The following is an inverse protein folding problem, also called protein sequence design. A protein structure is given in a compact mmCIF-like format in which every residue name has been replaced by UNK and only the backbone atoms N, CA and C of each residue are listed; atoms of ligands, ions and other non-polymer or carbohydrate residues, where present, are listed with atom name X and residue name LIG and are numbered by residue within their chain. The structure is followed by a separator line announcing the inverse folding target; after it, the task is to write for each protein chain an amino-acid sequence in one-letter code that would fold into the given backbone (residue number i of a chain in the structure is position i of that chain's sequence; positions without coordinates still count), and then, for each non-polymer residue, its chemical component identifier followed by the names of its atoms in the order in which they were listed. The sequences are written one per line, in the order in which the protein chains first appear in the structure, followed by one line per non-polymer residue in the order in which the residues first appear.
data_IF_577482045418
#
_entry.id   IF_577482045418
#
_cell.length_a   1.000
_cell.length_b   1.000
_cell.length_c   1.000
_cell.angle_alpha   90.00
_cell.angle_beta   90.00
_cell.angle_gamma   90.00
#
_symmetry.space_group_name_H-M   'P 1'
#
loop_
_entity.id
_entity.type
_entity.pdbx_description
1 polymer ?
#
# COMPACT_ATOMS: atom_id res chain seq x y z
N UNK A 1 1.85 -19.31 26.59
CA UNK A 1 2.39 -19.92 25.44
C UNK A 1 2.98 -18.24 25.15
N UNK A 2 4.36 -18.51 24.43
CA UNK A 2 5.07 -17.22 24.44
C UNK A 2 5.16 -17.27 22.76
N UNK A 3 4.71 -15.66 22.33
CA UNK A 3 4.27 -15.19 20.74
C UNK A 3 5.15 -14.58 20.17
N UNK A 4 5.04 -14.37 19.29
CA UNK A 4 5.81 -13.33 18.75
C UNK A 4 4.93 -12.83 17.32
N UNK A 5 5.10 -11.84 16.69
CA UNK A 5 4.23 -10.99 16.11
C UNK A 5 5.26 -10.35 15.17
N UNK A 6 6.07 -10.82 13.56
CA UNK A 6 6.84 -10.27 12.97
C UNK A 6 6.28 -9.55 11.39
N UNK A 7 6.51 -8.51 11.62
CA UNK A 7 5.83 -7.23 10.55
C UNK A 7 7.10 -7.11 9.59
N UNK A 8 6.51 -7.54 7.98
CA UNK A 8 7.71 -6.63 7.09
C UNK A 8 6.70 -5.60 6.52
N UNK A 9 7.39 -4.57 6.20
CA UNK A 9 6.81 -2.96 5.33
C UNK A 9 8.27 -2.77 4.62
N UNK A 10 7.36 -2.48 3.44
CA UNK A 10 8.07 -1.90 2.27
C UNK A 10 8.13 -0.63 1.93
N UNK A 11 7.40 -0.25 2.27
CA UNK A 11 6.19 1.14 1.93
C UNK A 11 5.57 1.94 2.97
N UNK A 12 5.77 3.21 3.56
CA UNK A 12 4.84 3.91 4.45
C UNK A 12 3.89 3.89 4.40
N UNK A 13 3.13 3.48 3.74
CA UNK A 13 1.32 3.10 3.24
C UNK A 13 1.49 2.03 4.34
N UNK A 14 1.74 1.09 4.02
CA UNK A 14 1.89 -0.25 4.94
C UNK A 14 1.92 0.19 6.25
N UNK A 15 3.08 0.72 6.61
CA UNK A 15 3.32 1.37 8.26
C UNK A 15 1.40 1.57 9.10
N UNK A 16 0.47 2.42 8.14
CA UNK A 16 -0.75 2.56 8.89
C UNK A 16 -1.22 1.32 9.01
N UNK A 17 -1.38 0.51 7.93
CA UNK A 17 -2.14 -0.87 8.28
C UNK A 17 -1.08 -1.75 9.02
N UNK A 18 -0.35 -1.76 9.08
CA UNK A 18 0.24 -2.40 10.40
C UNK A 18 -0.05 -1.92 11.81
N UNK A 19 0.01 -0.34 12.19
CA UNK A 19 -0.30 0.24 13.00
C UNK A 19 -1.94 -0.73 13.77
N UNK A 20 -2.52 -0.29 12.58
CA UNK A 20 -4.11 -0.89 12.44
C UNK A 20 -4.41 -2.51 12.96
N UNK A 21 -3.01 -3.11 12.63
CA UNK A 21 -3.12 -4.38 13.12
C UNK A 21 -2.22 -5.01 14.38
N UNK A 22 -1.46 -3.85 14.74
CA UNK A 22 -0.62 -3.72 16.08
C UNK A 22 -2.26 -3.61 16.91
N UNK A 23 -3.24 -2.42 16.94
CA UNK A 23 -3.97 -2.10 17.46
C UNK A 23 -4.90 -2.93 17.93
N UNK A 24 -5.46 -3.70 17.12
CA UNK A 24 -5.94 -4.92 16.81
C UNK A 24 -5.54 -6.11 18.18
N UNK A 25 -4.00 -6.53 17.78
CA UNK A 25 -3.79 -7.16 18.42
C UNK A 25 -3.20 -6.39 20.53
N UNK A 26 -3.51 -6.03 20.48
CA UNK A 26 -3.31 -5.08 21.80
C UNK A 26 -4.60 -5.21 22.74
N UNK A 27 -5.74 -5.12 21.86
CA UNK A 27 -6.96 -4.80 21.92
C UNK A 27 -7.56 -6.21 22.52
N UNK A 28 -7.35 -7.85 21.73
CA UNK A 28 -7.20 -8.78 21.63
C UNK A 28 -6.66 -9.65 23.01
N UNK A 29 -6.11 -9.13 24.38
CA UNK A 29 -5.24 -9.74 25.33
C UNK A 29 -3.89 -10.44 25.25
N UNK A 30 -3.18 -9.81 24.09
CA UNK A 30 -1.61 -10.46 24.10
C UNK A 30 -0.72 -10.04 25.32
N UNK A 31 -1.19 -10.15 26.80
CA UNK A 31 -0.02 -9.90 27.53
C UNK A 31 1.60 -10.62 26.94
N UNK A 32 1.68 -11.73 26.62
CA UNK A 32 3.13 -12.29 26.32
C UNK A 32 3.08 -12.21 24.96
N UNK A 33 3.27 -10.84 23.95
CA UNK A 33 3.55 -11.05 22.97
C UNK A 33 3.99 -9.74 22.68
N UNK A 34 5.07 -10.58 21.51
CA UNK A 34 6.35 -9.45 20.78
C UNK A 34 5.85 -9.37 19.69
N UNK A 35 6.04 -7.37 19.59
CA UNK A 35 6.03 -7.67 18.13
C UNK A 35 7.17 -6.66 17.52
N UNK A 36 8.22 -7.69 16.43
CA UNK A 36 8.78 -7.65 15.78
C UNK A 36 8.34 -6.56 14.50
N UNK A 37 9.41 -5.85 13.58
CA UNK A 37 9.21 -5.44 12.68
C UNK A 37 10.46 -5.45 11.96
N UNK A 38 10.32 -5.37 10.45
CA UNK A 38 11.47 -5.44 9.21
C UNK A 38 10.95 -4.73 8.61
N UNK A 39 11.63 -3.71 8.22
CA UNK A 39 11.66 -2.30 7.27
C UNK A 39 12.61 -1.69 6.81
N UNK A 40 12.24 -1.37 5.22
CA UNK A 40 12.90 -0.58 5.09
C UNK A 40 12.46 0.99 4.31
N UNK A 41 11.15 1.08 5.02
CA UNK A 41 10.50 2.21 4.66
C UNK A 41 10.45 3.37 5.42
N UNK A 42 11.50 3.44 6.15
CA UNK A 42 12.21 4.24 7.40
C UNK A 42 11.08 5.13 8.03
N UNK A 43 10.08 4.54 8.25
CA UNK A 43 9.11 4.89 9.33
C UNK A 43 8.87 3.75 9.84
N UNK A 44 8.39 4.11 10.94
CA UNK A 44 7.94 2.46 12.35
C UNK A 44 6.72 3.06 12.81
N UNK A 45 6.20 2.44 12.99
CA UNK A 45 4.67 2.37 13.53
C UNK A 45 5.25 2.81 15.31
N UNK A 46 3.92 3.12 16.11
CA UNK A 46 4.43 3.24 17.24
C UNK A 46 3.96 1.82 18.18
N UNK A 47 5.00 1.90 19.40
CA UNK A 47 4.54 0.87 20.09
C UNK A 47 5.63 -0.30 20.02
N UNK A 48 6.34 -0.05 18.81
CA UNK A 48 7.96 -1.02 18.77
C UNK A 48 9.05 -0.48 19.23
N UNK A 49 9.91 -1.31 20.33
CA UNK A 49 11.02 -0.31 20.32
C UNK A 49 11.83 -0.94 19.38
N UNK A 50 12.81 0.07 19.65
CA UNK A 50 14.32 0.12 18.76
C UNK A 50 15.24 -1.44 18.61
N UNK A 51 15.04 -2.37 20.18
CA UNK A 51 15.33 -3.47 20.02
C UNK A 51 14.26 -4.44 18.97
N UNK A 52 12.93 -4.42 18.35
CA UNK A 52 12.66 -5.50 18.26
C UNK A 52 12.55 -5.02 16.78
N UNK A 53 13.12 -4.16 15.90
CA UNK A 53 13.37 -3.70 14.45
C UNK A 53 14.53 -3.96 13.97
N UNK A 54 14.39 -4.38 12.95
CA UNK A 54 15.47 -4.80 11.56
C UNK A 54 14.96 -3.81 10.26
N UNK A 55 16.31 -2.62 10.62
CA UNK A 55 15.95 -1.66 9.36
C UNK A 55 16.80 -2.41 8.13
N UNK A 56 16.18 -2.85 7.05
CA UNK A 56 16.69 -3.27 5.83
C UNK A 56 17.37 -1.63 4.90
N UNK A 57 18.30 -2.48 3.99
CA UNK A 57 18.52 -1.13 2.67
C UNK A 57 17.71 -1.11 1.53
N UNK A 58 17.36 0.23 1.85
CA UNK A 58 16.06 0.49 0.57
C UNK A 58 16.96 0.02 -0.27
N UNK A 59 16.32 0.21 -1.85
CA UNK A 59 17.32 0.04 -3.47
C UNK A 59 16.36 1.31 -3.74
N UNK A 60 17.18 1.87 -4.46
CA UNK A 60 16.93 3.10 -4.92
C UNK A 60 16.48 2.93 -6.49
N UNK A 61 16.22 3.75 -7.36
CA UNK A 61 16.02 3.07 -8.90
C UNK A 61 17.37 3.29 -9.68
N UNK A 62 18.36 4.30 -9.36
CA UNK A 62 19.57 4.59 -9.65
C UNK A 62 20.46 3.42 -9.33
N UNK A 63 20.15 2.79 -7.92
CA UNK A 63 21.20 1.78 -7.87
C UNK A 63 20.52 0.12 -8.39
N UNK A 64 19.43 0.20 -9.63
CA UNK A 64 18.94 -1.05 -10.10
C UNK A 64 20.14 -2.11 -10.71
N UNK A 65 20.93 -1.42 -10.70
CA UNK A 65 22.64 -2.23 -11.56
C UNK A 65 22.79 -3.48 -10.72
N UNK A 66 23.14 -2.31 -9.72
CA UNK A 66 23.37 -3.17 -7.99
C UNK A 66 22.56 -3.78 -7.33
N UNK A 67 20.77 -4.45 -7.75
CA UNK A 67 20.36 -4.80 -7.07
C UNK A 67 20.86 -6.02 -6.10
N UNK A 68 21.50 -6.44 -6.95
CA UNK A 68 22.02 -8.35 -6.14
C UNK A 68 23.08 -7.95 -4.90
N UNK A 69 23.37 -6.91 -5.05
CA UNK A 69 24.40 -6.93 -3.85
C UNK A 69 23.51 -6.42 -2.90
N UNK A 70 22.81 -5.53 -2.81
CA UNK A 70 21.77 -4.85 -1.99
C UNK A 70 20.94 -5.88 -1.25
N UNK A 71 20.30 -6.96 -1.95
CA UNK A 71 19.61 -7.86 -1.87
C UNK A 71 20.20 -9.20 -0.68
N UNK A 72 21.67 -9.08 -1.42
CA UNK A 72 22.33 -10.16 -0.33
C UNK A 72 23.00 -9.64 1.12
N UNK A 73 23.00 -8.01 0.88
CA UNK A 73 23.42 -7.49 2.21
C UNK A 73 22.09 -7.44 3.10
N UNK A 74 20.65 -7.69 2.40
CA UNK A 74 19.48 -7.64 3.50
C UNK A 74 19.36 -8.62 3.67
N UNK A 75 19.55 -10.03 2.77
CA UNK A 75 19.71 -11.41 3.17
C UNK A 75 20.65 -11.80 4.28
N UNK A 76 21.82 -11.34 4.47
CA UNK A 76 22.38 -11.43 5.55
C UNK A 76 21.81 -10.58 6.82
N UNK A 77 21.33 -9.56 6.78
CA UNK A 77 20.61 -8.61 7.61
C UNK A 77 19.30 -9.64 8.49
N UNK A 78 18.60 -10.31 7.66
CA UNK A 78 17.70 -10.91 7.86
C UNK A 78 18.45 -12.50 7.88
N UNK A 79 19.22 -12.92 7.90
CA UNK A 79 19.75 -14.29 8.35
C UNK A 79 20.01 -14.14 9.78
N UNK A 80 21.09 -12.45 10.20
CA UNK A 80 21.05 -12.19 11.56
C UNK A 80 20.58 -12.27 12.84
N UNK A 81 18.55 -11.19 11.87
CA UNK A 81 17.65 -11.16 12.51
C UNK A 81 17.32 -12.32 12.83
N UNK A 82 17.00 -13.57 12.39
CA UNK A 82 16.18 -14.84 12.27
C UNK A 82 17.16 -15.07 13.74
N UNK A 83 18.25 -15.17 13.80
CA UNK A 83 19.29 -16.46 14.42
C UNK A 83 18.84 -15.45 15.62
N UNK A 84 18.55 -14.04 15.74
CA UNK A 84 18.63 -13.36 17.20
C UNK A 84 17.26 -13.56 17.62
N UNK A 85 16.25 -13.94 16.75
CA UNK A 85 15.05 -14.26 17.70
C UNK A 85 14.89 -15.65 18.74
N UNK A 86 14.52 -15.18 19.80
CA UNK A 86 14.34 -16.02 21.14
C UNK A 86 13.36 -16.94 20.58
N UNK A 87 13.22 -18.61 21.25
CA UNK A 87 12.26 -19.34 20.89
C UNK A 87 10.96 -19.21 21.34
N UNK A 88 9.56 -18.93 20.33
CA UNK A 88 8.77 -18.54 20.59
C UNK A 88 7.91 -20.04 20.64
N UNK A 89 6.49 -20.28 21.49
CA UNK A 89 6.09 -21.37 21.09
C UNK A 89 4.86 -21.15 19.70
N UNK A 90 4.68 -20.15 19.19
CA UNK A 90 4.10 -19.71 18.21
C UNK A 90 4.75 -18.13 17.87
N UNK A 91 5.22 -18.26 16.40
CA UNK A 91 5.27 -17.13 15.19
C UNK A 91 4.29 -16.76 14.24
N UNK A 92 3.80 -15.70 14.06
CA UNK A 92 3.23 -15.02 13.06
C UNK A 92 4.17 -13.51 12.60
N UNK A 93 4.34 -14.50 10.84
CA UNK A 93 4.40 -13.91 10.32
C UNK A 93 3.53 -13.12 9.23
N UNK A 94 3.07 -11.57 9.25
CA UNK A 94 2.74 -10.96 8.89
C UNK A 94 3.15 -10.18 7.56
N UNK A 95 2.70 -10.53 6.28
CA UNK A 95 3.28 -9.85 4.70
C UNK A 95 2.11 -8.76 4.26
N UNK A 96 2.66 -7.83 3.68
CA UNK A 96 1.59 -7.13 2.88
C UNK A 96 0.98 -7.78 1.91
N UNK A 97 2.08 -8.83 0.94
CA UNK A 97 1.85 -9.65 -0.40
C UNK A 97 3.43 -10.73 -0.70
N UNK A 98 3.06 -11.35 -1.12
CA UNK A 98 4.46 -11.57 -1.37
C UNK A 98 5.04 -11.64 -3.02
N UNK A 99 4.52 -10.80 -3.81
CA UNK A 99 5.01 -10.18 -4.70
C UNK A 99 6.51 -9.39 -4.12
N UNK A 100 7.27 -9.03 -3.25
CA UNK A 100 8.05 -8.40 -2.81
C UNK A 100 8.88 -9.70 -2.76
N UNK A 101 9.97 -10.30 -3.52
CA UNK A 101 11.01 -11.01 -3.33
C UNK A 101 11.37 -11.21 -1.78
N UNK A 102 11.45 -10.35 -0.98
CA UNK A 102 11.83 -10.00 0.45
C UNK A 102 11.70 -10.77 1.59
N UNK A 103 9.73 -10.79 1.27
CA UNK A 103 8.63 -11.16 1.66
C UNK A 103 8.63 -13.16 1.59
N UNK A 104 8.68 -13.38 0.32
CA UNK A 104 8.75 -14.62 -0.36
C UNK A 104 10.22 -15.35 0.43
N UNK A 105 11.13 -14.77 0.36
CA UNK A 105 12.47 -15.24 1.13
C UNK A 105 12.40 -15.73 2.50
N UNK A 106 12.02 -14.53 3.16
CA UNK A 106 11.81 -14.63 4.75
C UNK A 106 10.97 -15.26 5.27
N UNK A 107 9.48 -15.66 4.95
CA UNK A 107 8.63 -16.79 5.12
C UNK A 107 9.76 -18.11 4.61
N UNK A 108 10.00 -18.14 3.55
CA UNK A 108 10.58 -19.53 3.69
C UNK A 108 12.21 -19.97 4.31
N UNK A 109 12.61 -18.73 4.61
CA UNK A 109 13.59 -18.99 5.57
C UNK A 109 13.41 -19.51 7.03
N UNK A 110 12.31 -18.71 7.64
CA UNK A 110 11.87 -18.80 8.77
C UNK A 110 10.97 -19.99 8.89
N UNK A 111 10.14 -20.63 7.71
CA UNK A 111 9.55 -22.07 7.72
C UNK A 111 10.97 -23.18 7.95
N UNK A 112 11.96 -22.90 7.49
CA UNK A 112 13.12 -23.85 8.10
C UNK A 112 13.72 -23.65 8.55
N UNK A 113 14.25 -22.49 9.12
CA UNK A 113 14.74 -22.39 10.12
C UNK A 113 14.20 -22.74 12.10
N UNK A 114 13.24 -21.39 11.94
CA UNK A 114 12.47 -22.08 13.36
C UNK A 114 11.28 -23.41 13.35
N UNK A 115 12.10 -24.72 13.14
CA UNK A 115 11.46 -25.60 13.20
C UNK A 115 10.31 -26.01 14.76
N UNK A 116 10.79 -25.52 15.63
CA UNK A 116 10.50 -25.29 17.09
C UNK A 116 8.63 -24.80 17.07
N UNK A 117 9.01 -24.05 16.48
CA UNK A 117 8.25 -22.67 16.59
C UNK A 117 6.83 -23.18 15.47
N UNK A 118 5.28 -23.22 16.00
CA UNK A 118 3.96 -23.12 15.00
C UNK A 118 4.57 -21.61 14.57
N UNK A 119 4.50 -21.98 13.04
CA UNK A 119 4.43 -20.61 12.15
C UNK A 119 3.21 -20.66 11.30
N UNK A 120 2.80 -19.36 11.93
CA UNK A 120 1.71 -18.50 10.88
C UNK A 120 1.83 -17.70 10.34
N UNK A 121 1.27 -17.68 8.65
CA UNK A 121 1.83 -16.73 8.00
C UNK A 121 -0.18 -15.97 7.84
N UNK A 122 0.32 -15.16 7.72
CA UNK A 122 -0.51 -13.96 7.73
C UNK A 122 -0.71 -12.90 6.25
N UNK A 123 -1.81 -12.40 5.89
CA UNK A 123 -1.69 -11.39 5.67
C UNK A 123 -2.21 -9.80 5.79
N UNK A 124 -1.62 -9.18 6.06
CA UNK A 124 -2.47 -7.28 6.24
C UNK A 124 -2.91 -6.83 4.90
N UNK A 125 -3.53 -5.72 4.99
CA UNK A 125 -4.18 -5.13 4.11
C UNK A 125 -3.15 -4.35 3.70
N UNK A 126 -2.99 -4.31 1.78
CA UNK A 126 -1.86 -3.30 0.95
C UNK A 126 -2.56 -2.53 0.35
N UNK A 127 -3.87 -1.56 0.66
CA UNK A 127 -4.85 -0.95 -0.24
C UNK A 127 -5.32 -2.30 -1.63
N UNK A 128 -5.68 -1.71 -2.99
CA UNK A 128 -5.70 -2.44 -3.98
C UNK A 128 -5.95 -3.96 -3.82
N UNK A 129 -4.40 -4.11 -3.82
CA UNK A 129 -4.24 -5.64 -4.24
C UNK A 129 -4.79 -7.11 -2.71
N UNK A 130 -5.30 -5.87 -1.70
CA UNK A 130 -6.41 -6.87 -0.83
C UNK A 130 -7.64 -6.98 -1.44
N UNK A 131 -7.89 -6.56 -2.61
CA UNK A 131 -9.27 -6.72 -2.70
C UNK A 131 -9.22 -7.11 -4.43
N UNK A 132 -8.07 -7.09 -5.04
CA UNK A 132 -8.11 -7.91 -6.29
C UNK A 132 -7.28 -9.19 -6.62
N UNK A 133 -7.90 -10.57 -7.39
CA UNK A 133 -7.46 -11.64 -7.36
C UNK A 133 -6.04 -11.32 -8.82
N UNK A 134 -5.15 -11.80 -7.74
CA UNK A 134 -3.57 -11.87 -8.75
C UNK A 134 -3.89 -12.49 -9.96
N UNK A 135 -3.89 -12.60 -10.50
CA UNK A 135 -3.42 -13.49 -11.90
C UNK A 135 -1.90 -13.60 -11.86
N UNK A 136 -0.78 -14.32 -12.10
CA UNK A 136 0.12 -14.48 -13.01
C UNK A 136 0.09 -14.49 -14.32
N UNK A 137 0.32 -13.37 -14.84
CA UNK A 137 0.55 -13.37 -16.51
C UNK A 137 1.93 -14.15 -16.95
N UNK A 138 1.96 -14.16 -18.43
CA UNK A 138 3.30 -15.10 -18.52
C UNK A 138 4.40 -14.20 -18.35
N UNK A 139 4.46 -12.90 -18.55
CA UNK A 139 5.82 -12.00 -17.65
C UNK A 139 5.95 -11.99 -16.70
N UNK A 140 5.21 -12.86 -15.82
CA UNK A 140 5.37 -12.88 -13.72
C UNK A 140 6.00 -14.32 -14.17
N UNK A 141 5.75 -15.13 -14.73
CA UNK A 141 6.52 -16.30 -15.02
C UNK A 141 7.75 -16.34 -15.36
N UNK A 142 8.54 -15.52 -16.50
CA UNK A 142 9.43 -14.95 -16.55
C UNK A 142 10.31 -14.41 -15.50
N UNK A 143 9.59 -13.07 -14.75
CA UNK A 143 10.36 -12.66 -14.03
C UNK A 143 10.22 -13.02 -12.54
N UNK A 144 9.51 -14.28 -12.40
CA UNK A 144 9.59 -15.46 -11.22
C UNK A 144 10.90 -16.00 -11.58
N UNK A 145 11.24 -16.89 -12.66
CA UNK A 145 12.22 -17.18 -13.04
C UNK A 145 13.70 -16.17 -12.84
N UNK A 146 13.62 -14.88 -13.24
CA UNK A 146 15.13 -14.17 -12.85
C UNK A 146 15.07 -14.02 -11.74
N UNK A 147 14.02 -14.08 -10.82
CA UNK A 147 13.98 -13.16 -9.03
C UNK A 147 14.44 -14.79 -7.99
N UNK A 148 14.12 -15.94 -8.86
CA UNK A 148 14.58 -17.24 -8.87
C UNK A 148 15.72 -17.14 -8.58
N UNK A 149 16.51 -17.37 -9.91
CA UNK A 149 18.12 -16.91 -10.44
C UNK A 149 18.72 -16.25 -9.84
N UNK A 150 18.30 -14.62 -9.27
CA UNK A 150 18.44 -13.46 -8.96
C UNK A 150 18.80 -13.93 -7.44
N UNK A 151 18.12 -14.68 -6.57
CA UNK A 151 17.71 -15.01 -5.39
C UNK A 151 18.93 -16.12 -5.30
N UNK A 152 19.05 -17.07 -5.67
CA UNK A 152 19.95 -17.92 -5.29
C UNK A 152 21.87 -17.47 -5.91
N UNK A 153 21.74 -16.50 -7.17
CA UNK A 153 22.87 -15.45 -6.64
C UNK A 153 23.26 -14.87 -5.58
N UNK A 154 22.46 -14.50 -4.66
CA UNK A 154 22.36 -13.97 -3.61
C UNK A 154 22.22 -14.64 -2.16
N UNK A 155 21.87 -15.96 -2.49
CA UNK A 155 22.33 -16.59 -1.23
C UNK A 155 21.21 -16.98 -0.60
N UNK A 156 19.89 -16.01 -1.23
CA UNK A 156 18.32 -16.76 -1.12
C UNK A 156 17.83 -17.71 -1.92
N UNK A 157 17.57 -18.78 -1.22
CA UNK A 157 16.48 -19.55 -1.13
C UNK A 157 15.12 -18.83 -1.39
N UNK A 158 14.70 -18.93 -3.05
CA UNK A 158 13.26 -18.68 -3.75
C UNK A 158 12.92 -19.49 -4.01
N UNK A 159 11.36 -19.60 -2.89
CA UNK A 159 10.82 -20.85 -3.91
C UNK A 159 9.58 -20.10 -4.97
N UNK A 160 10.13 -21.04 -6.20
CA UNK A 160 8.88 -20.32 -7.28
C UNK A 160 7.26 -20.60 -6.71
N UNK A 161 7.21 -19.61 -7.05
CA UNK A 161 5.20 -20.27 -7.29
C UNK A 161 5.30 -20.10 -8.05
N UNK A 162 4.52 -21.59 -8.30
CA UNK A 162 3.59 -21.77 -9.48
C UNK A 162 1.97 -21.24 -9.56
N UNK A 163 1.64 -20.56 -9.98
CA UNK A 163 0.02 -20.17 -10.08
C UNK A 163 -0.25 -18.72 -9.63
N UNK A 164 -1.30 -18.32 -9.03
CA UNK A 164 -1.89 -16.93 -8.58
C UNK A 164 -1.08 -16.60 -7.39
N UNK A 165 -1.07 -15.08 -7.25
CA UNK A 165 -0.22 -14.69 -5.72
C UNK A 165 -0.57 -15.53 -4.59
N UNK A 166 -2.09 -16.06 -4.74
CA UNK A 166 -2.53 -16.72 -3.83
C UNK A 166 -2.55 -18.37 -3.40
N UNK A 167 -1.94 -18.86 -4.58
CA UNK A 167 -1.62 -20.04 -4.71
C UNK A 167 0.05 -20.54 -3.49
N UNK A 168 0.91 -19.97 -3.99
CA UNK A 168 1.98 -19.97 -3.00
C UNK A 168 1.53 -20.31 -1.60
N UNK A 169 0.27 -19.76 -0.81
CA UNK A 169 -0.48 -19.45 -0.13
C UNK A 169 -1.66 -20.45 0.46
N UNK A 170 -1.39 -21.68 0.00
CA UNK A 170 -1.72 -22.53 0.76
C UNK A 170 -1.12 -22.60 2.50
N UNK A 171 -0.02 -21.99 2.36
CA UNK A 171 0.28 -21.59 3.91
C UNK A 171 -0.17 -20.35 4.52
N UNK A 172 -0.77 -19.21 3.87
CA UNK A 172 -1.60 -18.25 4.93
C UNK A 172 -2.76 -19.03 5.64
N UNK A 173 -2.81 -18.96 7.11
CA UNK A 173 -3.72 -18.84 7.70
C UNK A 173 -4.57 -17.87 8.03
N UNK A 174 -4.23 -16.32 8.04
CA UNK A 174 -5.59 -15.53 8.08
C UNK A 174 -5.01 -14.19 7.46
N UNK A 175 -5.96 -13.54 7.10
CA UNK A 175 -6.07 -12.31 6.12
C UNK A 175 -6.37 -11.47 7.09
N UNK A 176 -6.08 -10.85 7.64
CA UNK A 176 -6.42 -9.12 8.28
C UNK A 176 -6.83 -7.75 6.87
N UNK A 177 -8.45 -7.54 7.26
CA UNK A 177 -8.71 -6.93 6.28
C UNK A 177 -10.30 -5.71 6.61
N UNK A 178 -9.78 -4.88 6.25
CA UNK A 178 -10.77 -3.12 6.59
C UNK A 178 -12.34 -3.85 6.11
N UNK A 179 -12.21 -4.64 5.37
CA UNK A 179 -13.33 -4.95 4.48
C UNK A 179 -13.64 -6.53 3.92
N UNK A 180 -13.81 -7.37 5.08
CA UNK A 180 -14.23 -8.62 4.99
C UNK A 180 -14.83 -9.43 3.47
N UNK A 181 -15.97 -8.40 3.47
CA UNK A 181 -16.81 -9.10 2.41
C UNK A 181 -16.67 -8.69 1.09
N UNK A 182 -15.44 -8.03 0.97
CA UNK A 182 -15.45 -8.02 -0.54
C UNK A 182 -13.19 -8.40 -0.46
N UNK A 183 -13.43 -8.56 0.50
CA UNK A 183 -11.82 -9.39 0.22
C UNK A 183 -11.59 -10.86 -0.41
N UNK A 184 -10.78 -10.90 -0.77
CA UNK A 184 -11.07 -12.58 -1.86
C UNK A 184 -10.12 -13.13 -1.11
N UNK A 185 -11.16 -14.19 -0.47
CA UNK A 185 -10.31 -15.36 0.29
C UNK A 185 -9.32 -16.36 -0.61
N UNK A 186 -7.79 -16.22 -0.21
CA UNK A 186 -7.40 -17.61 -0.79
C UNK A 186 -7.63 -18.44 0.10
N UNK A 187 -8.07 -19.58 -0.87
CA UNK A 187 -8.60 -21.06 -0.38
C UNK A 187 -8.54 -21.08 1.49
N UNK A 188 -9.87 -20.44 2.22
CA UNK A 188 -10.32 -20.60 3.12
C UNK A 188 -9.90 -20.67 4.90
N UNK A 189 -9.26 -19.47 4.58
CA UNK A 189 -8.39 -18.93 5.73
C UNK A 189 -9.04 -17.81 6.12
N UNK A 190 -8.94 -17.95 7.52
CA UNK A 190 -9.43 -16.95 8.74
C UNK A 190 -9.44 -15.29 7.95
N UNK A 191 -10.69 -14.77 7.62
CA UNK A 191 -10.40 -13.31 7.65
C UNK A 191 -10.69 -12.82 8.85
N UNK A 192 -9.85 -11.73 8.99
CA UNK A 192 -10.32 -11.19 10.28
C UNK A 192 -10.34 -9.87 10.12
N UNK A 193 -11.51 -9.18 10.53
CA UNK A 193 -12.46 -7.79 10.67
C UNK A 193 -11.21 -7.10 11.48
N UNK A 194 -10.21 -5.87 10.71
CA UNK A 194 -9.46 -4.88 11.61
C UNK A 194 -10.33 -3.55 11.27
N UNK A 195 -10.13 -2.83 12.35
CA UNK A 195 -10.93 -1.44 11.96
C UNK A 195 -10.13 -0.23 11.87
N UNK A 196 -10.12 0.87 11.26
CA UNK A 196 -9.45 1.94 11.04
C UNK A 196 -9.79 2.82 11.66
N UNK A 197 -8.64 3.52 12.95
CA UNK A 197 -9.37 4.06 13.69
C UNK A 197 -10.03 5.67 12.75
N UNK A 198 -11.15 5.76 13.44
CA UNK A 198 -11.91 7.03 13.27
C UNK A 198 -11.70 8.14 13.60
N UNK A 199 -11.23 9.23 12.91
CA UNK A 199 -11.07 10.55 13.24
C UNK A 199 -12.42 11.49 12.45
N UNK A 200 -12.26 12.60 13.61
CA UNK A 200 -13.14 13.55 12.82
C UNK A 200 -12.25 14.49 11.91
N UNK A 201 -12.88 15.03 10.64
CA UNK A 201 -12.47 16.05 10.18
C UNK A 201 -13.31 17.43 10.05
N UNK A 202 -12.88 18.76 9.79
CA UNK A 202 -13.08 19.74 10.10
C UNK A 202 -13.11 20.53 8.35
N UNK A 203 -14.06 21.16 8.29
CA UNK A 203 -12.97 22.16 6.92
C UNK A 203 -14.70 21.65 5.37
N UNK A 204 -14.27 21.87 4.38
CA UNK A 204 -15.09 21.97 3.21
C UNK A 204 -13.89 22.23 2.05
N UNK A 205 -12.82 21.94 2.31
CA UNK A 205 -11.77 22.06 0.96
C UNK A 205 -11.47 21.12 0.15
N UNK A 206 -11.54 21.14 -1.01
CA UNK A 206 -10.80 19.78 -1.89
C UNK A 206 -9.62 19.16 -2.13
N UNK A 207 -9.46 18.42 -2.32
CA UNK A 207 -7.84 17.80 -2.33
C UNK A 207 -7.72 16.99 -3.31
N UNK A 208 -7.28 17.34 -4.54
CA UNK A 208 -6.76 16.54 -5.73
C UNK A 208 -5.10 15.47 -5.88
N UNK A 209 -5.64 14.19 -5.74
CA UNK A 209 -4.43 13.57 -5.62
C UNK A 209 -3.89 13.41 -7.45
N UNK A 210 -2.12 13.55 -7.49
CA UNK A 210 -1.93 13.22 -8.75
C UNK A 210 -1.93 12.14 -9.16
N UNK A 211 -1.67 12.43 -10.47
CA UNK A 211 -1.56 10.24 -11.16
C UNK A 211 -0.62 10.75 -12.23
N UNK A 212 0.09 9.58 -12.11
CA UNK A 212 0.98 9.09 -13.58
C UNK A 212 0.45 7.96 -14.32
N UNK A 213 0.27 7.70 -15.42
CA UNK A 213 -0.19 6.71 -16.63
C UNK A 213 1.18 5.83 -16.49
N UNK A 214 1.15 4.61 -16.38
CA UNK A 214 2.19 4.15 -16.05
C UNK A 214 3.22 3.48 -17.11
N UNK A 215 2.67 4.08 -18.36
CA UNK A 215 3.93 4.11 -19.90
C UNK A 215 4.36 5.29 -20.17
N UNK A 216 3.58 6.78 -20.22
CA UNK A 216 3.45 8.03 -20.71
C UNK A 216 3.28 8.64 -19.71
N UNK A 217 3.69 10.15 -19.53
CA UNK A 217 3.48 11.59 -19.02
C UNK A 217 2.73 12.46 -20.43
N UNK A 218 1.45 12.06 -20.21
CA UNK A 218 0.81 12.36 -21.22
C UNK A 218 0.07 14.36 -20.64
N UNK A 219 0.73 15.13 -20.96
CA UNK A 219 0.51 16.06 -20.13
C UNK A 219 -0.95 17.36 -20.75
N UNK A 220 -1.14 16.60 -21.91
CA UNK A 220 -2.63 17.34 -22.51
C UNK A 220 -3.61 16.15 -21.68
N UNK A 221 -3.49 15.21 -21.32
CA UNK A 221 -4.60 14.32 -20.93
C UNK A 221 -4.46 15.20 -19.19
N UNK A 222 -3.66 15.09 -18.58
CA UNK A 222 -3.66 16.33 -17.27
C UNK A 222 -4.66 17.11 -17.78
N UNK A 223 -4.20 17.54 -18.10
CA UNK A 223 -5.12 19.18 -18.86
C UNK A 223 -6.35 18.97 -19.00
N UNK A 224 -6.87 17.98 -19.73
CA UNK A 224 -8.00 17.68 -20.05
C UNK A 224 -9.02 17.29 -18.45
N UNK A 225 -8.34 16.09 -17.79
CA UNK A 225 -8.94 16.22 -16.93
C UNK A 225 -8.80 17.00 -15.47
N UNK A 226 -7.71 18.02 -15.26
CA UNK A 226 -8.03 19.16 -14.61
C UNK A 226 -8.83 20.37 -14.88
N UNK A 227 -9.19 20.48 -16.62
CA UNK A 227 -10.11 20.84 -17.02
C UNK A 227 -11.88 20.63 -16.68
N UNK A 228 -11.88 19.24 -16.43
CA UNK A 228 -13.01 18.67 -16.24
C UNK A 228 -13.37 18.49 -14.62
N UNK A 229 -13.09 18.36 -14.35
CA UNK A 229 -12.45 18.36 -12.22
C UNK A 229 -13.11 19.79 -11.63
N UNK A 230 -12.49 20.96 -12.57
CA UNK A 230 -12.62 22.49 -12.45
C UNK A 230 -13.77 22.96 -13.16
N UNK A 231 -14.32 22.36 -14.03
CA UNK A 231 -15.81 22.56 -14.49
C UNK A 231 -16.45 22.13 -13.35
N UNK A 232 -16.36 20.88 -12.57
CA UNK A 232 -17.32 20.43 -12.05
C UNK A 232 -17.45 21.13 -10.82
N UNK A 233 -16.36 21.41 -10.42
CA UNK A 233 -16.29 22.05 -9.15
C UNK A 233 -16.52 23.65 -8.97
N UNK A 234 -16.74 24.60 -10.11
CA UNK A 234 -16.92 25.40 -10.49
C UNK A 234 -18.92 26.02 -9.49
N UNK A 235 -19.39 24.66 -9.62
CA UNK A 235 -20.62 24.37 -9.43
C UNK A 235 -20.86 24.12 -8.15
N UNK A 236 -19.96 23.61 -6.75
CA UNK A 236 -20.42 23.42 -5.30
C UNK A 236 -19.04 24.32 -4.70
N UNK A 237 -19.99 24.60 -3.62
CA UNK A 237 -19.68 25.46 -2.40
C UNK A 237 -19.07 25.05 -1.67
N UNK A 238 -17.11 25.54 -2.34
CA UNK A 238 -16.23 25.06 -1.55
C UNK A 238 -15.04 25.91 -1.06
N UNK A 239 -14.29 25.56 -0.17
CA UNK A 239 -13.08 26.24 0.45
C UNK A 239 -11.80 26.77 -0.30
N UNK A 240 -11.03 26.20 -0.24
CA UNK A 240 -9.98 25.86 -1.53
C UNK A 240 -9.64 25.03 -2.10
N UNK A 241 -8.96 24.47 -3.38
CA UNK A 241 -8.52 23.36 -3.91
C UNK A 241 -7.01 23.09 -3.71
N UNK A 242 -6.52 22.28 -3.37
CA UNK A 242 -5.17 21.73 -3.24
C UNK A 242 -4.84 20.80 -3.92
N UNK A 243 -3.76 20.47 -4.45
CA UNK A 243 -3.24 19.32 -5.24
C UNK A 243 -1.96 19.35 -4.94
N UNK A 244 -1.82 17.27 -4.69
CA UNK A 244 -0.73 16.85 -4.84
C UNK A 244 -0.08 16.07 -5.66
N UNK A 245 1.20 16.51 -6.20
CA UNK A 245 1.67 15.65 -7.51
C UNK A 245 2.04 13.72 -6.80
N UNK A 246 2.15 13.46 -7.68
CA UNK A 246 2.43 11.88 -7.92
C UNK A 246 3.68 12.06 -7.12
N UNK A 247 4.13 11.38 -6.34
CA UNK A 247 5.51 10.97 -5.89
C UNK A 247 6.84 10.59 -6.79
N UNK A 248 6.33 9.75 -8.36
CA UNK A 248 7.13 9.44 -9.32
C UNK A 248 7.39 10.92 -9.91
N UNK A 249 6.51 11.90 -10.06
CA UNK A 249 6.49 13.59 -11.02
C UNK A 249 7.43 14.29 -9.80
N UNK A 250 7.76 14.00 -8.73
CA UNK A 250 8.62 14.93 -7.65
C UNK A 250 9.61 15.54 -8.44
N UNK A 251 10.40 14.52 -9.00
CA UNK A 251 11.89 15.04 -9.68
C UNK A 251 12.02 15.90 -10.91
N UNK A 252 10.86 15.82 -11.56
CA UNK A 252 10.85 16.71 -12.63
C UNK A 252 10.63 18.03 -12.09
N UNK A 253 11.51 19.11 -12.98
CA UNK A 253 11.78 20.56 -12.57
C UNK A 253 10.32 21.18 -12.30
N UNK A 254 9.88 21.38 -11.36
CA UNK A 254 8.16 21.18 -10.64
C UNK A 254 7.43 22.86 -11.07
N UNK A 255 7.91 23.86 -11.37
CA UNK A 255 7.46 25.18 -11.41
C UNK A 255 6.94 25.53 -12.61
N UNK A 256 7.18 25.23 -13.62
CA UNK A 256 6.99 25.64 -15.45
C UNK A 256 5.69 24.40 -15.47
N UNK A 257 5.88 22.87 -15.18
CA UNK A 257 5.19 22.15 -15.45
C UNK A 257 3.50 22.31 -14.61
N UNK A 258 3.60 22.80 -13.43
CA UNK A 258 2.36 22.76 -12.17
C UNK A 258 1.94 24.22 -12.92
N UNK A 259 2.50 25.19 -12.89
CA UNK A 259 2.05 26.44 -13.68
C UNK A 259 0.88 26.30 -14.68
N UNK A 260 1.73 25.96 -15.40
CA UNK A 260 0.97 25.23 -16.83
C UNK A 260 -0.62 24.35 -16.90
N UNK A 261 -0.52 23.29 -15.62
CA UNK A 261 -1.43 22.56 -15.34
C UNK A 261 -2.48 23.15 -14.55
N UNK A 262 -1.88 24.18 -13.57
CA UNK A 262 -2.81 25.02 -12.47
C UNK A 262 -3.08 26.56 -12.84
N UNK A 263 -2.77 27.24 -13.86
CA UNK A 263 -3.26 28.01 -14.50
C UNK A 263 -4.64 27.67 -15.07
N UNK A 264 -5.57 27.90 -14.15
CA UNK A 264 -7.51 28.00 -14.55
C UNK A 264 -7.88 29.30 -14.19
N UNK A 265 -8.16 30.21 -15.35
CA UNK A 265 -8.62 31.52 -14.66
C UNK A 265 -10.19 31.70 -14.08
N UNK A 266 -9.88 32.60 -12.65
CA UNK A 266 -10.52 32.35 -11.37
C UNK A 266 -10.38 31.18 -9.88
N UNK A 267 -9.47 30.05 -10.67
CA UNK A 267 -9.72 29.05 -9.50
C UNK A 267 -7.90 29.25 -8.92
N UNK A 268 -7.88 29.36 -7.64
CA UNK A 268 -6.47 29.49 -6.87
C UNK A 268 -6.65 27.72 -6.41
N UNK A 269 -5.36 27.30 -7.55
CA UNK A 269 -5.11 26.01 -6.52
C UNK A 269 -3.91 26.00 -5.91
N UNK A 270 -3.80 25.73 -4.35
CA UNK A 270 -2.64 25.49 -3.77
C UNK A 270 -1.74 23.97 -4.11
N UNK A 271 -0.53 24.10 -4.43
CA UNK A 271 0.34 23.15 -4.54
C UNK A 271 1.06 22.79 -2.98
N UNK A 272 0.88 21.27 -2.96
CA UNK A 272 1.60 20.42 -2.05
C UNK A 272 2.24 19.71 -2.28
N UNK A 273 3.63 20.46 -1.95
CA UNK A 273 5.12 19.85 -2.44
C UNK A 273 5.52 19.07 -1.31
N UNK A 274 5.06 18.79 -0.28
CA UNK A 274 5.41 18.21 1.31
C UNK A 274 5.43 16.74 1.05
N UNK A 275 6.12 15.74 1.05
CA UNK A 275 6.54 14.78 1.13
C UNK A 275 5.54 14.01 2.49
N UNK A 276 5.04 14.53 3.13
CA UNK A 276 4.00 14.13 4.01
C UNK A 276 3.16 13.16 3.27
N UNK A 277 2.61 12.17 4.27
CA UNK A 277 1.79 11.30 3.71
C UNK A 277 0.47 11.64 3.41
N UNK A 278 -0.31 11.66 2.04
CA UNK A 278 -1.34 12.29 1.88
C UNK A 278 -2.74 12.11 3.59
N UNK A 279 -2.86 10.98 3.99
CA UNK A 279 -3.38 10.82 5.43
C UNK A 279 -3.25 11.78 6.07
N UNK A 280 -2.04 12.45 6.32
CA UNK A 280 -1.63 13.13 7.32
C UNK A 280 -2.15 14.54 6.99
N UNK A 281 -1.58 15.17 5.45
CA UNK A 281 -2.25 16.28 4.54
C UNK A 281 -3.91 16.32 4.66
N UNK A 282 -4.57 15.86 4.31
CA UNK A 282 -5.94 15.73 4.33
C UNK A 282 -6.36 16.46 5.73
N UNK A 283 -5.88 16.09 7.29
CA UNK A 283 -6.38 16.83 8.38
C UNK A 283 -5.98 18.10 8.56
N UNK A 284 -4.56 18.54 8.11
CA UNK A 284 -4.24 19.73 8.06
C UNK A 284 -4.74 20.63 7.24
N UNK A 285 -5.31 19.88 5.68
CA UNK A 285 -6.05 20.96 5.17
C UNK A 285 -7.82 21.20 5.12
N UNK A 286 -7.86 20.50 5.88
CA UNK A 286 -9.45 20.11 6.03
C UNK A 286 -10.19 20.08 5.09
N UNK A 287 -9.93 18.90 4.23
CA UNK A 287 -10.22 18.51 2.99
C UNK A 287 -11.44 17.27 3.21
N UNK A 288 -12.80 17.48 2.63
CA UNK A 288 -14.28 16.85 2.83
C UNK A 288 -14.49 16.47 1.27
N UNK A 289 -13.66 17.07 0.29
CA UNK A 289 -13.92 16.55 -1.13
C UNK A 289 -12.70 16.26 -2.21
N UNK A 290 -12.77 14.67 -2.04
CA UNK A 290 -11.13 13.88 -2.40
C UNK A 290 -11.45 13.45 -3.95
N UNK A 291 -10.38 13.50 -4.46
CA UNK A 291 -10.67 13.55 -6.53
C UNK A 291 -9.52 12.98 -6.60
N UNK A 292 -9.20 11.68 -7.16
CA UNK A 292 -7.85 10.88 -7.44
C UNK A 292 -8.61 10.19 -8.50
N UNK A 293 -7.43 9.70 -9.37
CA UNK A 293 -7.85 8.53 -10.32
C UNK A 293 -7.31 6.73 -9.22
N UNK A 294 -7.02 5.98 -9.82
CA UNK A 294 -6.95 4.96 -8.85
C UNK A 294 -5.69 5.06 -7.98
N UNK A 295 -6.61 5.08 -6.79
CA UNK A 295 -5.37 5.69 -5.86
C UNK A 295 -5.86 4.55 -4.04
N UNK A 296 -4.90 3.74 -3.98
CA UNK A 296 -5.05 3.92 -2.70
C UNK A 296 -5.01 4.20 -1.13
N UNK A 297 -4.89 5.61 -1.40
CA UNK A 297 -4.71 6.39 -0.36
C UNK A 297 -6.37 6.96 -0.80
N UNK A 298 -6.77 6.92 -1.27
CA UNK A 298 -8.42 7.88 -1.32
C UNK A 298 -9.45 6.77 -0.89
N UNK A 299 -9.04 5.02 -0.89
CA UNK A 299 -9.80 4.08 0.02
C UNK A 299 -9.17 3.83 1.41
N UNK A 300 -8.14 4.39 1.69
CA UNK A 300 -7.80 4.63 3.17
C UNK A 300 -8.58 6.00 3.88
N UNK A 301 -8.60 6.64 3.59
CA UNK A 301 -8.86 7.86 3.26
C UNK A 301 -10.74 7.69 3.40
N UNK A 302 -11.28 7.28 2.82
CA UNK A 302 -12.67 6.85 2.69
C UNK A 302 -12.91 5.62 4.00
N UNK A 303 -12.14 4.99 4.38
CA UNK A 303 -11.92 4.18 5.34
C UNK A 303 -12.16 4.52 6.87
N UNK A 304 -11.34 5.53 6.67
CA UNK A 304 -10.84 6.39 7.96
C UNK A 304 -12.35 7.84 8.36
N UNK A 305 -12.92 8.18 7.01
CA UNK A 305 -13.19 9.48 7.47
C UNK A 305 -14.66 9.04 7.04
N UNK A 306 -14.88 7.81 6.59
CA UNK A 306 -16.67 7.71 5.83
C UNK A 306 -16.95 8.62 5.53
N UNK A 307 -18.25 9.09 6.14
CA UNK A 307 -19.29 10.28 5.62
C UNK A 307 -18.86 11.55 5.64
N UNK A 308 -17.93 11.87 6.32
CA UNK A 308 -17.50 12.89 6.33
C UNK A 308 -16.10 13.67 5.02
N UNK A 309 -16.11 12.53 4.36
CA UNK A 309 -15.66 13.15 3.10
C UNK A 309 -16.30 12.23 1.47
N UNK A 310 -16.62 12.90 0.65
CA UNK A 310 -16.76 12.76 -0.33
C UNK A 310 -15.61 12.21 -1.63
N UNK A 311 -15.50 11.14 -2.13
CA UNK A 311 -14.77 10.62 -2.55
C UNK A 311 -14.94 10.24 -4.08
N UNK A 312 -14.15 10.86 -5.06
CA UNK A 312 -14.60 10.92 -6.38
C UNK A 312 -13.35 10.23 -7.64
N UNK A 313 -13.55 8.81 -8.49
CA UNK A 313 -12.64 8.67 -8.93
C UNK A 313 -12.60 9.02 -10.65
N UNK A 314 -11.49 8.73 -11.40
CA UNK A 314 -12.11 9.23 -13.04
C UNK A 314 -10.74 8.30 -13.60
N UNK A 315 -10.95 8.03 -14.82
CA UNK A 315 -10.05 7.75 -15.70
C UNK A 315 -10.08 6.60 -15.47
N UNK A 316 -11.06 5.32 -14.48
CA UNK A 316 -10.47 3.51 -13.98
C UNK A 316 -9.92 3.14 -15.36
N UNK A 317 -10.94 3.46 -16.57
CA UNK A 317 -10.67 2.19 -17.83
C UNK A 317 -8.67 2.66 -18.36
N UNK A 318 -8.46 3.85 -18.20
CA UNK A 318 -7.38 4.48 -18.64
C UNK A 318 -6.53 4.04 -17.69
N UNK A 319 -6.08 3.68 -16.34
CA UNK A 319 -5.55 3.20 -15.57
C UNK A 319 -5.34 1.81 -15.07
N UNK A 320 -6.47 0.95 -15.12
CA UNK A 320 -6.54 -0.32 -14.73
C UNK A 320 -6.50 -1.14 -15.62
N UNK A 321 -5.81 -2.23 -15.78
CA UNK A 321 -6.36 -3.15 -17.34
C UNK A 321 -8.17 -3.47 -17.06
N UNK A 322 -9.00 -3.58 -18.12
CA UNK A 322 -9.95 -3.94 -17.96
C UNK A 322 -10.58 -5.47 -17.08
N UNK A 323 -9.78 -6.20 -17.01
CA UNK A 323 -10.33 -7.46 -16.28
C UNK A 323 -10.22 -7.17 -14.68
N UNK A 324 -9.35 -5.84 -14.15
CA UNK A 324 -9.30 -5.73 -13.27
C UNK A 324 -10.35 -4.46 -12.94
N UNK A 325 -10.80 -3.61 -14.24
CA UNK A 325 -12.00 -2.63 -13.46
C UNK A 325 -12.96 -2.87 -12.57
N UNK A 326 -13.63 -4.36 -12.93
CA UNK A 326 -14.77 -4.77 -11.85
C UNK A 326 -14.43 -4.99 -10.42
N UNK A 327 -13.42 -4.92 -10.19
CA UNK A 327 -12.83 -5.00 -8.76
C UNK A 327 -12.79 -4.15 -8.57
N UNK A 328 -12.03 -2.68 -8.91
CA UNK A 328 -11.89 -1.71 -8.45
C UNK A 328 -13.47 -1.22 -8.07
N UNK A 329 -14.18 -1.06 -9.21
CA UNK A 329 -15.77 -0.69 -8.92
C UNK A 329 -16.40 -1.34 -8.40
N UNK A 330 -16.40 -2.69 -7.79
CA UNK A 330 -16.58 -2.95 -6.95
C UNK A 330 -16.14 -2.51 -5.08
N UNK A 331 -14.94 -2.01 -5.23
CA UNK A 331 -14.41 -1.63 -4.00
C UNK A 331 -15.04 -0.17 -3.52
N UNK A 332 -14.66 0.40 -5.33
CA UNK A 332 -15.52 1.62 -4.84
C UNK A 332 -16.78 1.78 -4.32
N UNK A 333 -17.80 0.88 -5.21
CA UNK A 333 -19.32 0.99 -4.68
C UNK A 333 -19.61 0.77 -3.14
N UNK A 334 -18.68 -0.51 -2.78
CA UNK A 334 -18.40 -1.00 -1.30
C UNK A 334 -18.48 0.41 -0.51
N UNK A 335 -17.45 1.32 -0.73
CA UNK A 335 -16.58 2.56 -0.08
C UNK A 335 -17.73 3.76 -0.35
N UNK A 336 -19.00 3.56 -1.39
CA UNK A 336 -19.67 4.57 -2.04
C UNK A 336 -18.28 5.77 -2.63
N UNK A 337 -17.76 5.35 -3.15
CA UNK A 337 -16.45 6.06 -3.92
C UNK A 337 -16.93 6.28 -5.36
N UNK A 338 -17.52 7.28 -5.89
CA UNK A 338 -18.10 7.76 -6.85
C UNK A 338 -17.54 8.16 -8.29
N UNK A 339 -17.54 7.82 -9.29
CA UNK A 339 -17.25 7.89 -10.67
C UNK A 339 -17.44 9.67 -10.38
N UNK A 340 -16.63 10.12 -11.16
CA UNK A 340 -16.56 11.75 -11.13
C UNK A 340 -17.13 11.94 -12.77
N UNK A 341 -18.45 12.14 -13.06
CA UNK A 341 -19.44 12.15 -14.29
C UNK A 341 -18.90 13.61 -14.87
N UNK A 342 -18.90 13.44 -16.17
CA UNK A 342 -19.15 14.81 -17.03
C UNK A 342 -20.71 15.02 -16.78
N UNK A 343 -20.07 16.47 -16.53
CA UNK A 343 -21.61 17.40 -16.13
C UNK A 343 -22.62 17.19 -17.31
N UNK A 344 -22.03 17.17 -18.69
CA UNK A 344 -22.40 17.04 -19.64
C UNK A 344 -23.28 15.65 -20.15
N UNK A 345 -22.83 14.57 -19.63
CA UNK A 345 -23.27 13.22 -19.57
C UNK A 345 -24.27 12.78 -18.75
#
# INVERSE_FOLDING_TARGET
MNKAIIFLSFTTSQNQSIQNCIDYFKCSDSKNTDLLIISNAGHIPNGITDSNQLQLTKVTNWQQGFKQIFLRQNSRKLHSFVKSIPEYDEIEICVPHFLNILCSYFVNFCSQKLKSSNIIISLYPDGMLSYQPFEIHSQFQMESIYRWFGGWLSGMRYTLFSGPVADPFSCVKKIYSYIPDITIPYQSEKIIKIKFPKKKLHGNNIFILGHVKQSKFDLDYLKQINKKILLLLSKENYGSIYYKPHPRIANMSHDAFYQSILKIPDINIKLCHDDTPVESLLESIGASIIIAAVSTSMINLKLKYKNQISCYYFGLNDYVHPKYATYYESVFSYLSIKPLRDPYE
#
